data_IF_767155729927
#
_entry.id   IF_767155729927
#
_cell.length_a   1.000
_cell.length_b   1.000
_cell.length_c   1.000
_cell.angle_alpha   90.00
_cell.angle_beta   90.00
_cell.angle_gamma   90.00
#
_symmetry.space_group_name_H-M   'P 1'
#
loop_
_entity.id
_entity.type
_entity.pdbx_description
1 polymer ?
#
# COMPACT_ATOMS: atom_id res chain seq x y z
N UNK A 1 30.66 83.44 -26.71
CA UNK A 1 29.83 82.06 -26.12
C UNK A 1 30.42 82.09 -25.01
N UNK A 2 29.54 81.04 -24.91
CA UNK A 2 29.94 80.77 -23.15
C UNK A 2 31.48 79.94 -22.98
N UNK A 3 32.20 79.46 -24.12
CA UNK A 3 33.57 78.55 -24.42
C UNK A 3 34.29 80.43 -24.23
N UNK A 4 33.97 81.46 -24.03
CA UNK A 4 35.15 82.54 -24.20
C UNK A 4 35.43 82.72 -26.15
N UNK A 5 34.95 82.55 -26.75
CA UNK A 5 34.73 82.20 -28.20
C UNK A 5 34.39 83.48 -28.73
N UNK A 6 34.65 84.82 -29.75
CA UNK A 6 33.84 85.96 -30.45
C UNK A 6 33.17 85.32 -31.00
N UNK A 7 31.13 85.51 -31.04
CA UNK A 7 30.86 85.54 -32.24
C UNK A 7 30.73 83.69 -32.02
N UNK A 8 31.02 82.70 -31.58
CA UNK A 8 30.96 81.52 -31.29
C UNK A 8 29.94 80.40 -31.22
N UNK A 9 29.34 79.12 -31.09
CA UNK A 9 28.09 78.50 -31.15
C UNK A 9 28.24 77.80 -30.06
N UNK A 10 28.86 77.93 -28.73
CA UNK A 10 28.89 77.41 -27.32
C UNK A 10 27.71 78.04 -26.27
N UNK A 11 27.16 77.26 -26.02
CA UNK A 11 25.86 77.69 -25.51
C UNK A 11 26.06 76.83 -23.46
N UNK A 12 25.28 77.31 -22.42
CA UNK A 12 25.38 76.85 -21.08
C UNK A 12 24.11 75.73 -21.69
N UNK A 13 24.35 74.50 -21.63
CA UNK A 13 23.67 73.07 -21.41
C UNK A 13 22.55 73.18 -20.34
N UNK A 14 21.73 71.97 -20.38
CA UNK A 14 20.67 72.28 -19.32
C UNK A 14 21.09 71.49 -18.08
N UNK A 15 22.68 70.92 -17.87
CA UNK A 15 23.00 70.61 -17.40
C UNK A 15 24.30 71.82 -16.20
N UNK A 16 24.26 73.02 -16.98
CA UNK A 16 24.59 74.07 -16.13
C UNK A 16 26.20 74.02 -16.86
N UNK A 17 26.62 73.45 -17.89
CA UNK A 17 27.86 73.09 -18.62
C UNK A 17 28.20 73.78 -19.97
N UNK A 18 29.32 74.51 -20.27
CA UNK A 18 29.19 75.05 -21.09
C UNK A 18 29.62 73.79 -22.27
N UNK A 19 29.06 73.64 -23.57
CA UNK A 19 28.87 72.62 -24.27
C UNK A 19 28.79 73.06 -25.90
N UNK A 20 28.98 72.32 -26.65
CA UNK A 20 28.45 72.77 -28.36
C UNK A 20 29.80 73.62 -28.90
N UNK A 21 29.85 73.86 -30.00
CA UNK A 21 30.58 74.99 -30.64
C UNK A 21 32.19 74.09 -31.11
N UNK A 22 33.44 75.00 -30.18
CA UNK A 22 34.42 74.63 -30.09
C UNK A 22 34.33 73.94 -28.74
N UNK A 23 34.23 73.78 -27.91
CA UNK A 23 33.98 72.62 -26.49
C UNK A 23 34.71 71.68 -26.38
N UNK A 24 34.57 70.69 -27.59
CA UNK A 24 34.40 69.33 -27.96
C UNK A 24 33.52 68.64 -26.93
N UNK A 25 32.22 69.47 -26.23
CA UNK A 25 31.36 68.41 -25.50
C UNK A 25 30.29 68.55 -26.10
N UNK A 26 29.39 67.43 -26.18
CA UNK A 26 28.29 67.41 -26.70
C UNK A 26 27.13 67.89 -25.54
N UNK A 27 26.00 68.47 -25.95
CA UNK A 27 25.27 69.15 -25.09
C UNK A 27 24.56 68.27 -24.18
N UNK A 28 24.56 68.54 -23.23
CA UNK A 28 23.65 68.07 -22.22
C UNK A 28 24.11 66.63 -21.66
N UNK A 29 25.20 66.19 -22.49
CA UNK A 29 25.68 64.34 -22.24
C UNK A 29 26.15 64.37 -20.80
N UNK A 30 26.47 65.45 -20.17
CA UNK A 30 27.15 64.88 -18.71
C UNK A 30 26.33 65.19 -17.78
N UNK A 31 25.04 65.29 -18.09
CA UNK A 31 23.91 65.07 -16.91
C UNK A 31 22.78 64.14 -17.35
N UNK A 32 22.79 63.36 -19.08
CA UNK A 32 21.94 62.51 -19.57
C UNK A 32 22.40 61.36 -18.75
N UNK A 33 20.69 60.72 -18.20
CA UNK A 33 20.84 59.66 -18.02
C UNK A 33 20.71 59.01 -18.75
N UNK A 34 20.85 57.21 -18.36
CA UNK A 34 21.14 56.00 -19.70
C UNK A 34 19.66 56.41 -20.26
N UNK A 35 18.52 56.63 -20.48
CA UNK A 35 17.42 56.81 -21.05
C UNK A 35 17.14 57.79 -22.06
N UNK A 36 18.19 59.42 -21.92
CA UNK A 36 18.21 60.03 -22.63
C UNK A 36 17.67 61.31 -22.02
N UNK A 37 17.17 61.48 -20.96
CA UNK A 37 16.83 62.59 -19.73
C UNK A 37 17.87 63.10 -19.19
N UNK A 38 17.35 63.96 -20.01
CA UNK A 38 18.30 65.76 -18.95
C UNK A 38 18.39 65.57 -17.39
N UNK A 39 19.05 65.47 -16.57
CA UNK A 39 18.98 65.64 -15.46
C UNK A 39 17.52 64.51 -14.90
N UNK A 40 17.48 63.53 -15.57
CA UNK A 40 17.52 62.07 -15.29
C UNK A 40 17.82 61.41 -14.21
N UNK A 41 16.79 60.37 -13.42
CA UNK A 41 17.30 59.52 -12.77
C UNK A 41 17.48 58.15 -13.44
N UNK A 42 17.33 57.67 -14.14
CA UNK A 42 17.80 56.69 -14.28
C UNK A 42 18.58 55.92 -15.07
N UNK A 43 19.25 55.25 -14.02
CA UNK A 43 20.68 54.47 -14.38
C UNK A 43 21.00 52.92 -15.05
N UNK A 44 22.01 52.36 -15.39
CA UNK A 44 22.54 51.28 -15.82
C UNK A 44 22.80 50.19 -14.23
N UNK A 45 21.07 49.32 -14.29
CA UNK A 45 21.49 48.47 -13.54
C UNK A 45 22.35 47.43 -13.23
N UNK A 46 22.13 46.31 -11.86
CA UNK A 46 22.72 45.04 -12.50
C UNK A 46 22.91 43.93 -13.27
N UNK A 47 21.45 44.10 -14.05
CA UNK A 47 20.97 43.16 -15.35
C UNK A 47 21.76 44.12 -16.57
N UNK A 48 22.79 44.93 -16.58
CA UNK A 48 22.86 46.01 -17.47
C UNK A 48 21.77 46.48 -18.38
N UNK A 49 20.60 47.12 -18.01
CA UNK A 49 19.19 47.66 -18.62
C UNK A 49 19.41 49.08 -18.08
N UNK A 50 19.20 49.94 -18.39
CA UNK A 50 19.26 51.39 -18.29
C UNK A 50 17.76 51.17 -17.46
N UNK A 51 16.98 51.56 -15.79
CA UNK A 51 16.21 51.16 -15.16
C UNK A 51 15.70 52.37 -14.46
N UNK A 52 14.69 52.39 -13.72
CA UNK A 52 14.39 53.70 -12.77
C UNK A 52 14.16 54.80 -13.80
N UNK A 53 14.16 56.05 -12.70
CA UNK A 53 13.64 57.38 -13.48
C UNK A 53 12.43 56.95 -14.39
N UNK A 54 12.47 57.85 -15.86
CA UNK A 54 10.88 57.73 -16.67
C UNK A 54 11.09 56.35 -17.34
N UNK A 55 11.94 55.42 -17.38
CA UNK A 55 11.96 54.47 -18.40
C UNK A 55 10.59 53.35 -18.77
N UNK A 56 10.10 53.22 -16.90
CA UNK A 56 8.88 52.48 -16.93
C UNK A 56 9.38 51.14 -16.17
N UNK A 57 10.66 50.67 -16.23
CA UNK A 57 11.39 49.73 -15.52
C UNK A 57 11.64 49.88 -14.70
N UNK A 58 11.37 48.16 -13.82
CA UNK A 58 11.57 48.44 -11.72
C UNK A 58 13.17 48.09 -12.19
N UNK A 59 14.28 48.96 -11.38
CA UNK A 59 15.67 48.26 -11.49
C UNK A 59 15.78 46.94 -11.13
N UNK A 60 16.86 46.58 -11.42
CA UNK A 60 17.17 45.19 -11.39
C UNK A 60 16.23 43.71 -11.66
N UNK A 61 14.83 44.19 -12.08
CA UNK A 61 13.84 43.39 -12.26
C UNK A 61 14.40 42.55 -13.63
N UNK A 62 14.54 42.67 -14.00
CA UNK A 62 14.97 42.45 -15.45
C UNK A 62 15.20 41.01 -15.40
N UNK A 63 16.22 40.59 -14.24
CA UNK A 63 17.32 39.98 -13.60
C UNK A 63 17.39 39.22 -12.96
N UNK A 64 16.47 39.76 -11.63
CA UNK A 64 15.73 39.37 -10.27
C UNK A 64 15.86 38.05 -10.57
N UNK A 65 16.46 37.31 -9.72
CA UNK A 65 16.07 35.22 -9.21
C UNK A 65 14.42 35.58 -8.94
N UNK A 66 13.67 34.88 -7.72
CA UNK A 66 12.49 33.71 -7.41
C UNK A 66 12.73 34.94 -5.73
N UNK A 67 13.57 35.44 -5.47
CA UNK A 67 13.73 36.01 -4.02
C UNK A 67 13.90 37.26 -4.52
N UNK A 68 14.01 37.95 -5.70
CA UNK A 68 14.15 39.52 -5.99
C UNK A 68 15.73 39.89 -5.08
N UNK A 69 16.64 38.70 -6.16
CA UNK A 69 18.44 38.51 -5.67
C UNK A 69 18.94 38.91 -7.39
N UNK A 70 19.43 40.06 -8.11
CA UNK A 70 20.10 40.59 -9.46
C UNK A 70 21.22 39.41 -9.31
N UNK A 71 21.05 38.71 -10.45
CA UNK A 71 21.80 37.24 -11.02
C UNK A 71 21.97 36.64 -9.97
N UNK A 72 20.82 36.19 -8.69
CA UNK A 72 20.84 35.04 -7.89
C UNK A 72 20.43 33.52 -8.22
N UNK A 73 20.45 32.99 -7.92
CA UNK A 73 20.52 31.05 -7.92
C UNK A 73 19.37 30.95 -7.93
N UNK A 74 18.21 31.88 -7.44
CA UNK A 74 17.15 30.89 -7.26
C UNK A 74 15.87 30.92 -8.74
N UNK A 75 16.49 30.41 -9.68
CA UNK A 75 16.14 30.42 -11.35
C UNK A 75 14.63 29.30 -11.29
N UNK A 76 13.82 29.69 -11.82
CA UNK A 76 13.04 28.44 -12.43
C UNK A 76 13.60 26.88 -12.97
N UNK A 77 13.25 26.18 -12.29
CA UNK A 77 13.96 24.84 -12.15
C UNK A 77 14.95 24.50 -11.34
N UNK A 78 15.36 25.21 -10.40
CA UNK A 78 16.40 25.42 -9.34
C UNK A 78 15.79 24.67 -7.88
N UNK A 79 16.30 23.68 -7.19
CA UNK A 79 16.13 22.86 -5.96
C UNK A 79 15.66 24.24 -5.00
N UNK A 80 14.19 23.97 -4.64
CA UNK A 80 13.74 24.85 -3.34
C UNK A 80 13.30 24.10 -1.85
N UNK A 81 12.53 24.58 -1.24
CA UNK A 81 11.95 24.16 -0.22
C UNK A 81 10.71 24.94 0.12
N UNK A 82 9.48 24.60 0.15
CA UNK A 82 8.09 25.13 0.04
C UNK A 82 7.71 24.79 1.71
N UNK A 83 8.54 24.03 2.48
CA UNK A 83 7.91 24.02 4.15
C UNK A 83 7.13 23.01 4.64
N UNK A 84 6.62 22.48 3.11
CA UNK A 84 5.35 21.65 2.92
C UNK A 84 6.16 19.76 3.01
N UNK A 85 5.75 18.98 4.26
CA UNK A 85 6.59 17.63 4.25
C UNK A 85 5.77 16.73 3.74
N UNK A 86 4.72 17.08 2.53
CA UNK A 86 4.11 15.98 2.34
C UNK A 86 4.69 16.14 0.56
N UNK A 87 5.69 16.85 0.62
CA UNK A 87 6.03 17.12 -0.85
C UNK A 87 7.19 16.69 -0.83
N UNK A 88 8.01 16.63 -2.49
CA UNK A 88 9.63 15.99 -2.30
C UNK A 88 9.70 16.47 -4.00
N UNK A 89 11.25 16.89 -4.06
CA UNK A 89 11.72 17.51 -5.00
C UNK A 89 11.15 18.76 -5.80
N UNK A 90 10.96 19.70 -4.63
CA UNK A 90 10.74 21.30 -4.74
C UNK A 90 11.93 21.97 -5.94
N UNK A 91 10.81 22.72 -6.37
CA UNK A 91 11.36 23.59 -7.75
C UNK A 91 10.94 24.70 -7.97
N UNK A 92 11.59 26.00 -8.24
CA UNK A 92 10.93 27.27 -8.61
C UNK A 92 10.24 26.77 -9.87
N UNK A 93 9.52 27.50 -10.14
CA UNK A 93 8.30 27.43 -11.21
C UNK A 93 8.33 28.84 -11.79
N UNK A 94 8.21 28.61 -13.45
CA UNK A 94 7.94 30.00 -14.59
C UNK A 94 7.40 30.94 -13.42
N UNK A 95 6.64 31.00 -12.83
CA UNK A 95 5.87 32.02 -11.78
C UNK A 95 6.38 32.65 -10.70
N UNK A 96 7.55 31.88 -10.30
CA UNK A 96 8.41 31.89 -9.01
C UNK A 96 7.77 31.37 -7.83
N UNK A 97 7.00 30.52 -7.71
CA UNK A 97 6.47 29.54 -6.96
C UNK A 97 7.33 28.50 -6.73
N UNK A 98 7.48 28.32 -5.59
CA UNK A 98 8.28 27.09 -5.13
C UNK A 98 7.44 25.97 -4.56
N UNK A 99 7.55 25.01 -5.30
CA UNK A 99 6.61 24.21 -5.14
C UNK A 99 7.37 22.50 -5.47
N UNK A 100 6.59 21.70 -4.56
CA UNK A 100 7.01 20.53 -4.49
C UNK A 100 6.34 19.47 -5.51
N UNK A 101 6.64 18.24 -5.98
CA UNK A 101 5.91 17.28 -6.45
C UNK A 101 5.01 16.41 -5.05
N UNK A 102 4.03 16.18 -5.21
CA UNK A 102 3.68 15.54 -3.74
C UNK A 102 3.66 14.21 -3.61
N UNK A 103 4.57 13.97 -2.28
CA UNK A 103 5.25 12.76 -1.99
C UNK A 103 4.07 11.79 -1.91
N UNK A 104 3.90 10.57 -3.32
CA UNK A 104 2.84 10.13 -3.57
C UNK A 104 1.19 11.11 -4.20
N UNK A 105 1.32 11.26 -5.33
CA UNK A 105 0.47 11.88 -6.10
C UNK A 105 -1.28 11.36 -6.29
N UNK A 106 -1.80 11.57 -5.11
CA UNK A 106 -3.07 10.58 -4.63
C UNK A 106 -3.99 11.20 -5.50
N UNK A 107 -4.94 10.25 -5.54
CA UNK A 107 -6.20 10.19 -6.57
C UNK A 107 -7.38 9.48 -5.89
N UNK A 108 -7.38 8.69 -4.93
CA UNK A 108 -8.32 7.70 -4.07
C UNK A 108 -7.89 8.01 -2.85
N UNK A 109 -9.19 8.70 -2.17
CA UNK A 109 -9.32 8.35 -0.63
C UNK A 109 -9.89 7.36 -0.07
N UNK A 110 -9.46 7.25 1.08
CA UNK A 110 -9.88 5.79 1.58
C UNK A 110 -9.68 6.13 3.00
N UNK A 111 -10.34 5.21 3.88
CA UNK A 111 -11.12 5.20 5.20
C UNK A 111 -10.56 3.73 5.50
N UNK A 112 -9.49 3.83 6.80
CA UNK A 112 -9.47 2.61 7.72
C UNK A 112 -10.15 2.96 8.96
N UNK A 113 -11.07 2.29 9.03
CA UNK A 113 -11.76 2.02 10.62
C UNK A 113 -10.83 0.81 11.36
N UNK A 114 -10.15 1.37 12.46
CA UNK A 114 -9.71 0.11 13.62
C UNK A 114 -10.68 0.12 14.56
N UNK A 115 -11.06 -0.95 14.77
CA UNK A 115 -11.59 -1.50 16.26
C UNK A 115 -10.88 -2.27 16.61
N UNK A 116 -10.55 -1.11 17.97
CA UNK A 116 -9.24 -1.55 19.05
C UNK A 116 -9.65 -2.88 19.79
N UNK A 117 -8.60 -3.79 20.34
CA UNK A 117 -8.76 -4.22 21.66
C UNK A 117 -8.53 -3.32 23.08
N UNK A 118 -8.73 -3.77 24.15
CA UNK A 118 -7.84 -3.45 24.87
C UNK A 118 -6.70 -3.08 25.07
N UNK A 119 -5.91 -3.45 24.29
CA UNK A 119 -4.43 -3.44 24.24
C UNK A 119 -3.60 -2.02 23.00
N UNK A 120 -4.76 -1.18 22.69
CA UNK A 120 -4.34 -0.65 21.50
C UNK A 120 -3.07 -0.12 21.13
N UNK A 121 -2.00 0.25 22.16
CA UNK A 121 -0.79 0.45 21.77
C UNK A 121 0.08 -0.96 21.75
N UNK A 122 -0.56 -2.13 21.52
CA UNK A 122 0.40 -3.42 20.52
C UNK A 122 -0.38 -3.15 19.03
N UNK A 123 -1.60 -2.44 18.61
CA UNK A 123 -1.93 -2.22 17.53
C UNK A 123 -1.10 -1.34 16.38
N UNK A 124 -0.29 -1.40 15.58
CA UNK A 124 0.34 -1.18 14.52
C UNK A 124 -0.01 -1.07 13.21
N UNK A 125 -0.26 -0.36 11.75
CA UNK A 125 -0.47 -0.62 10.70
C UNK A 125 0.18 0.32 9.75
N UNK A 126 0.96 -1.06 8.55
CA UNK A 126 1.54 -0.31 7.40
C UNK A 126 0.93 -0.93 6.30
N UNK A 127 1.12 0.39 5.48
CA UNK A 127 0.94 0.33 4.33
C UNK A 127 1.66 0.08 2.95
N UNK A 128 2.22 -0.75 2.30
CA UNK A 128 3.47 -0.76 1.29
C UNK A 128 2.94 -0.82 -0.13
N UNK A 129 4.14 -0.58 -0.97
CA UNK A 129 3.91 -0.59 -2.56
C UNK A 129 3.16 -1.98 -2.84
N UNK A 130 3.31 -2.73 -4.26
CA UNK A 130 2.40 -3.70 -4.70
C UNK A 130 3.42 -4.86 -4.53
N UNK A 131 4.91 -4.41 -4.46
CA UNK A 131 6.20 -5.38 -4.14
C UNK A 131 6.15 -6.04 -2.75
N UNK A 132 5.97 -4.74 -1.97
CA UNK A 132 6.30 -5.01 -0.80
C UNK A 132 7.28 -4.74 -0.22
N UNK A 133 7.81 -3.42 -0.53
CA UNK A 133 9.21 -3.05 -0.59
C UNK A 133 9.41 -2.02 0.04
N UNK A 134 8.32 -0.97 -0.43
CA UNK A 134 8.45 0.65 -0.03
C UNK A 134 7.20 1.07 0.63
N UNK A 135 7.62 1.68 2.31
CA UNK A 135 6.25 1.88 2.80
C UNK A 135 5.88 2.80 2.46
N UNK A 136 4.53 3.17 2.35
CA UNK A 136 4.04 4.07 1.99
C UNK A 136 2.88 5.27 2.57
N UNK A 137 2.68 4.67 3.93
CA UNK A 137 2.29 5.43 4.89
C UNK A 137 1.76 4.31 6.09
N UNK A 138 2.05 4.52 7.27
CA UNK A 138 1.99 3.78 8.74
C UNK A 138 0.93 4.50 9.78
N UNK A 139 0.43 3.66 11.06
CA UNK A 139 -0.11 4.52 12.20
C UNK A 139 -0.29 3.56 13.17
N UNK A 140 -0.72 3.93 14.45
CA UNK A 140 -0.46 3.66 15.34
C UNK A 140 0.88 3.66 16.28
N UNK A 141 1.02 3.69 17.63
CA UNK A 141 0.56 2.55 18.14
C UNK A 141 -1.05 3.45 18.58
N UNK A 142 -2.07 2.74 19.50
CA UNK A 142 -2.80 3.60 20.13
C UNK A 142 -3.04 3.87 21.35
N UNK A 143 -3.95 3.99 22.15
CA UNK A 143 -4.41 3.92 23.51
C UNK A 143 -4.63 2.94 24.20
N UNK A 144 -4.31 2.40 25.48
CA UNK A 144 -4.55 0.89 26.29
C UNK A 144 -6.20 1.88 26.47
N UNK A 145 -6.77 0.52 26.94
CA UNK A 145 -7.94 0.37 27.85
C UNK A 145 -9.54 1.41 27.10
N UNK A 146 -9.40 1.07 25.84
CA UNK A 146 -10.40 2.05 25.09
C UNK A 146 -11.16 0.69 24.14
N UNK A 147 -10.63 -1.01 24.27
CA UNK A 147 -11.24 -1.61 23.28
C UNK A 147 -13.29 -0.87 23.19
N UNK A 148 -12.68 -1.95 21.52
CA UNK A 148 -13.86 -1.79 21.22
C UNK A 148 -14.45 -0.62 20.88
N UNK A 149 -13.32 0.58 20.89
CA UNK A 149 -13.79 2.02 20.38
C UNK A 149 -13.10 1.72 18.68
N UNK A 150 -13.67 2.72 17.78
CA UNK A 150 -13.43 2.58 16.14
C UNK A 150 -12.41 4.12 16.03
N UNK A 151 -11.10 3.88 15.55
CA UNK A 151 -10.34 4.68 15.15
C UNK A 151 -10.56 4.16 13.92
N UNK A 152 -10.71 5.86 12.96
CA UNK A 152 -11.03 5.78 11.62
C UNK A 152 -9.24 7.00 11.08
N UNK A 153 -8.88 6.39 10.52
CA UNK A 153 -7.28 6.75 9.42
C UNK A 153 -8.06 7.22 8.06
N UNK A 154 -7.18 8.13 7.91
CA UNK A 154 -8.03 9.42 6.59
C UNK A 154 -6.59 8.78 5.83
N UNK A 155 -6.55 8.22 4.43
CA UNK A 155 -6.06 7.38 4.05
C UNK A 155 -5.79 8.61 2.31
N UNK A 156 -4.43 8.53 1.85
CA UNK A 156 -4.83 9.07 0.31
C UNK A 156 -3.73 8.61 -0.19
N UNK A 157 -4.19 7.52 -1.43
CA UNK A 157 -3.53 6.72 -2.64
C UNK A 157 -3.45 7.05 -4.03
N UNK A 158 -2.51 6.60 -4.64
CA UNK A 158 -2.85 6.53 -5.87
C UNK A 158 -3.92 4.90 -6.50
N UNK A 159 -4.10 5.52 -8.14
CA UNK A 159 -4.44 3.93 -8.06
C UNK A 159 -3.50 2.95 -8.85
N UNK A 160 -3.40 2.23 -8.15
CA UNK A 160 -2.16 1.29 -8.45
C UNK A 160 -2.62 0.16 -7.18
N UNK A 161 -1.76 -0.81 -6.93
CA UNK A 161 -2.05 -1.91 -6.27
C UNK A 161 -0.92 -1.38 -4.76
N UNK A 162 -1.39 -2.15 -3.88
CA UNK A 162 -1.08 -1.82 -2.53
C UNK A 162 -1.00 -2.99 -1.68
N UNK A 163 -0.62 -2.86 -0.38
CA UNK A 163 -0.82 -3.76 0.43
C UNK A 163 -0.59 -3.39 2.24
N UNK A 164 -1.65 -3.64 2.78
CA UNK A 164 -1.62 -3.31 3.88
C UNK A 164 -1.06 -4.78 5.20
N UNK A 165 -0.80 -4.31 5.98
CA UNK A 165 -0.03 -4.98 6.71
C UNK A 165 -0.75 -4.39 8.14
N UNK A 166 -1.00 -5.72 9.26
CA UNK A 166 -2.20 -4.83 10.62
C UNK A 166 -1.20 -5.86 11.38
N UNK A 167 -0.36 -5.20 12.54
CA UNK A 167 0.75 -5.81 13.55
C UNK A 167 0.35 -5.70 14.74
N UNK A 168 0.57 -6.46 15.68
CA UNK A 168 0.46 -7.03 17.05
C UNK A 168 1.38 -7.15 17.75
N UNK A 169 1.86 -6.55 18.68
CA UNK A 169 3.42 -7.24 19.45
C UNK A 169 3.24 -7.60 20.43
N UNK A 170 1.99 -8.49 20.73
CA UNK A 170 2.53 -9.75 21.74
C UNK A 170 1.86 -10.83 20.98
N UNK A 171 1.32 -11.13 19.93
CA UNK A 171 1.30 -11.88 19.23
C UNK A 171 -0.36 -12.47 19.48
N UNK A 172 -1.51 -12.25 19.68
CA UNK A 172 -2.65 -12.48 20.16
C UNK A 172 -3.74 -11.34 19.23
N UNK A 173 -3.37 -11.04 18.20
CA UNK A 173 -4.00 -10.09 16.84
C UNK A 173 -5.09 -9.27 17.78
N UNK A 174 -6.02 -8.86 17.49
CA UNK A 174 -6.76 -7.76 18.20
C UNK A 174 -8.37 -8.40 18.73
N UNK A 175 -8.24 -9.00 19.79
CA UNK A 175 -9.40 -9.72 20.71
C UNK A 175 -10.76 -9.04 20.66
N UNK A 176 -11.58 -9.37 19.77
CA UNK A 176 -12.85 -8.56 19.66
C UNK A 176 -12.83 -7.46 18.98
N UNK A 177 -11.88 -7.57 18.45
CA UNK A 177 -11.82 -5.66 17.46
C UNK A 177 -11.65 -6.73 16.14
N UNK A 178 -10.66 -5.54 15.08
CA UNK A 178 -10.91 -5.70 13.44
C UNK A 178 -10.49 -4.51 13.21
N UNK A 179 -10.34 -4.70 11.88
CA UNK A 179 -10.04 -3.18 10.96
C UNK A 179 -10.81 -3.81 9.45
N UNK A 180 -11.16 -2.73 8.72
CA UNK A 180 -12.10 -2.17 7.46
C UNK A 180 -11.76 -1.28 6.79
N UNK A 181 -10.96 -1.72 5.83
CA UNK A 181 -10.22 -0.50 4.71
C UNK A 181 -11.72 -0.49 3.43
N UNK A 182 -12.22 1.17 3.63
CA UNK A 182 -13.04 1.58 2.39
C UNK A 182 -12.60 2.38 1.52
N UNK A 183 -13.24 2.65 -0.11
CA UNK A 183 -12.80 4.03 -0.55
C UNK A 183 -14.00 5.28 0.18
N UNK A 184 -13.64 6.11 -0.87
CA UNK A 184 -14.28 7.56 -0.30
C UNK A 184 -16.06 7.13 -0.58
N UNK A 185 -16.70 6.04 -1.56
CA UNK A 185 -17.75 5.42 -2.01
C UNK A 185 -18.24 4.73 -0.23
N UNK A 186 -17.85 4.63 0.81
CA UNK A 186 -18.12 3.31 1.48
C UNK A 186 -18.00 1.70 1.05
N UNK A 187 -17.37 1.91 -0.15
CA UNK A 187 -16.96 0.15 -0.65
C UNK A 187 -16.05 -0.61 0.44
N UNK A 188 -16.18 -1.66 0.67
CA UNK A 188 -14.96 -2.37 1.49
C UNK A 188 -14.06 -3.21 0.23
N UNK A 189 -13.16 -2.88 0.72
CA UNK A 189 -11.68 -2.99 -0.19
C UNK A 189 -11.25 -4.31 0.79
N UNK A 190 -10.91 -4.22 2.05
CA UNK A 190 -10.68 -5.43 3.03
C UNK A 190 -11.37 -4.96 4.75
N UNK A 191 -12.12 -5.94 4.89
CA UNK A 191 -12.88 -6.51 6.27
C UNK A 191 -12.20 -7.89 7.13
N UNK A 192 -11.32 -7.31 7.98
CA UNK A 192 -10.61 -8.21 9.08
C UNK A 192 -11.35 -8.63 10.16
N UNK A 193 -11.39 -9.69 10.98
CA UNK A 193 -11.83 -9.97 12.09
C UNK A 193 -10.72 -9.49 13.36
N UNK A 194 -9.52 -8.95 12.62
CA UNK A 194 -8.36 -9.50 14.05
C UNK A 194 -8.21 -10.50 14.53
N UNK A 195 -8.39 -11.34 14.14
CA UNK A 195 -7.95 -12.82 14.40
C UNK A 195 -6.67 -13.53 13.43
N UNK A 196 -5.36 -12.66 13.88
CA UNK A 196 -4.01 -12.77 13.32
C UNK A 196 -3.32 -12.90 14.81
N UNK A 197 -1.96 -13.82 14.35
CA UNK A 197 -1.09 -13.43 15.19
C UNK A 197 -0.16 -12.45 15.44
N UNK A 198 1.19 -12.19 15.53
CA UNK A 198 1.73 -10.97 15.67
C UNK A 198 1.69 -9.91 14.46
N UNK A 199 1.10 -10.62 13.00
CA UNK A 199 0.97 -9.44 11.86
C UNK A 199 -0.09 -10.74 11.37
N UNK A 200 -1.02 -9.38 10.59
CA UNK A 200 -1.92 -10.25 9.33
C UNK A 200 -1.09 -10.79 8.38
N UNK A 201 0.03 -11.49 8.77
CA UNK A 201 1.02 -12.25 7.39
C UNK A 201 0.55 -12.97 6.20
N UNK A 202 -0.41 -12.44 5.46
CA UNK A 202 -0.20 -12.42 3.78
C UNK A 202 -0.83 -11.72 3.02
N UNK A 203 -0.39 -10.55 2.40
CA UNK A 203 -0.33 -9.97 1.21
C UNK A 203 -1.87 -9.89 1.08
N UNK A 204 -2.90 -8.85 1.55
CA UNK A 204 -4.11 -8.67 1.77
C UNK A 204 -3.70 -7.77 0.07
N UNK A 205 -4.02 -7.78 -0.90
CA UNK A 205 -3.36 -7.09 -2.10
C UNK A 205 -4.69 -6.36 -2.27
N UNK A 206 -5.12 -4.95 -2.56
CA UNK A 206 -5.90 -4.32 -3.12
C UNK A 206 -5.13 -3.41 -4.03
N UNK A 207 -6.48 -3.08 -4.95
CA UNK A 207 -5.67 -1.92 -6.26
C UNK A 207 -6.90 -1.00 -6.39
N UNK A 208 -6.63 0.23 -6.69
CA UNK A 208 -7.39 1.17 -6.67
C UNK A 208 -7.18 1.62 -8.29
N UNK A 209 -8.24 2.21 -8.76
CA UNK A 209 -9.60 1.95 -8.37
C UNK A 209 -10.55 0.96 -8.29
N UNK A 210 -11.42 0.69 -6.93
CA UNK A 210 -12.51 -0.41 -7.29
C UNK A 210 -13.42 -0.56 -8.91
N UNK A 211 -13.30 -1.27 -9.46
CA UNK A 211 -14.56 -1.44 -10.40
C UNK A 211 -15.57 -1.39 -10.26
N UNK A 212 -16.50 -1.85 -11.18
CA UNK A 212 -18.05 -1.94 -10.60
C UNK A 212 -18.52 -3.54 -10.74
N UNK A 213 -17.84 -4.01 -10.81
CA UNK A 213 -18.20 -5.62 -10.72
C UNK A 213 -18.10 -6.16 -9.56
N UNK A 214 -19.39 -7.06 -8.62
CA UNK A 214 -20.09 -6.87 -7.67
C UNK A 214 -20.18 -8.39 -7.42
N UNK A 215 -20.49 -9.22 -6.33
CA UNK A 215 -21.28 -10.12 -5.82
C UNK A 215 -22.78 -9.47 -6.32
N UNK A 216 -23.97 -9.98 -6.14
CA UNK A 216 -25.18 -9.18 -5.87
C UNK A 216 -25.69 -9.28 -4.45
N UNK A 217 -26.37 -8.13 -4.80
CA UNK A 217 -26.06 -7.94 -2.90
C UNK A 217 -27.08 -8.62 -1.78
N UNK A 218 -27.89 -9.66 -2.43
CA UNK A 218 -27.98 -10.56 -1.83
C UNK A 218 -27.73 -11.34 -1.29
N UNK A 219 -26.43 -11.83 -1.55
CA UNK A 219 -25.36 -12.72 -1.73
C UNK A 219 -24.30 -12.23 -0.92
N UNK A 220 -24.06 -10.99 -0.83
CA UNK A 220 -23.08 -9.89 -0.02
C UNK A 220 -23.30 -10.39 1.41
N UNK A 221 -22.18 -10.59 2.17
CA UNK A 221 -22.11 -10.79 3.51
C UNK A 221 -23.26 -11.70 4.42
N UNK A 222 -23.04 -12.56 3.33
CA UNK A 222 -23.95 -13.70 3.97
C UNK A 222 -23.02 -14.94 4.62
N UNK A 223 -22.91 -15.13 5.55
CA UNK A 223 -22.25 -15.75 6.94
C UNK A 223 -23.01 -17.21 7.49
N UNK A 224 -24.33 -16.97 6.78
CA UNK A 224 -24.81 -18.46 6.78
C UNK A 224 -25.06 -19.61 6.15
N UNK A 225 -23.94 -19.91 5.31
CA UNK A 225 -23.94 -20.49 3.88
C UNK A 225 -23.34 -21.90 4.92
N UNK A 226 -24.15 -23.28 4.19
CA UNK A 226 -23.64 -24.61 4.05
C UNK A 226 -22.63 -24.29 3.53
N UNK A 227 -21.49 -25.12 4.05
CA UNK A 227 -20.53 -25.71 2.64
C UNK A 227 -21.17 -27.04 2.06
N UNK A 228 -21.78 -26.68 0.79
CA UNK A 228 -21.80 -27.71 0.10
C UNK A 228 -22.10 -27.25 -1.21
N UNK A 229 -22.35 -28.72 -2.18
CA UNK A 229 -22.28 -28.73 -3.82
C UNK A 229 -23.71 -28.14 -4.40
N UNK A 230 -24.81 -27.84 -3.45
CA UNK A 230 -25.92 -26.71 -3.28
C UNK A 230 -25.41 -25.11 -3.34
N UNK A 231 -24.88 -24.90 -2.92
CA UNK A 231 -24.04 -23.61 -2.02
C UNK A 231 -23.96 -22.98 -3.30
N UNK A 232 -24.21 -21.91 -3.82
CA UNK A 232 -23.93 -20.73 -5.01
C UNK A 232 -23.34 -19.25 -4.94
N UNK A 233 -22.54 -18.76 -4.66
CA UNK A 233 -22.44 -17.33 -4.79
C UNK A 233 -22.33 -16.91 -6.27
N UNK A 234 -23.31 -15.58 -6.35
CA UNK A 234 -23.02 -14.91 -7.65
C UNK A 234 -22.72 -13.61 -8.29
N UNK A 235 -21.81 -13.34 -9.18
CA UNK A 235 -21.33 -12.13 -9.27
C UNK A 235 -22.62 -11.58 -10.28
N UNK A 236 -22.74 -10.22 -9.67
CA UNK A 236 -23.73 -9.28 -10.58
C UNK A 236 -23.41 -9.31 -12.16
N UNK A 237 -24.51 -9.52 -12.84
CA UNK A 237 -24.26 -9.07 -14.53
C UNK A 237 -24.21 -8.14 -14.68
N UNK A 238 -23.84 -7.32 -14.05
CA UNK A 238 -23.52 -5.22 -14.52
C UNK A 238 -22.82 -5.01 -15.39
N UNK A 239 -21.87 -6.14 -15.83
CA UNK A 239 -20.77 -5.88 -16.76
C UNK A 239 -21.23 -5.85 -18.19
N UNK A 240 -21.61 -4.96 -18.86
CA UNK A 240 -21.74 -5.16 -20.43
C UNK A 240 -20.18 -5.60 -21.37
N UNK A 241 -20.84 -6.64 -21.89
CA UNK A 241 -19.63 -7.46 -22.87
C UNK A 241 -18.51 -8.45 -22.03
N UNK A 242 -19.21 -8.71 -20.19
CA UNK A 242 -18.29 -9.71 -20.06
C UNK A 242 -18.34 -10.86 -20.03
N UNK A 243 -17.36 -11.86 -20.63
CA UNK A 243 -17.24 -12.97 -21.10
C UNK A 243 -16.99 -14.12 -20.41
N UNK A 244 -16.76 -13.60 -18.69
CA UNK A 244 -16.89 -14.50 -17.66
C UNK A 244 -16.23 -13.70 -16.56
N UNK A 245 -16.56 -14.16 -15.10
CA UNK A 245 -16.42 -13.63 -13.77
C UNK A 245 -15.14 -14.29 -13.20
N UNK A 246 -14.08 -13.89 -12.82
CA UNK A 246 -12.93 -14.11 -12.05
C UNK A 246 -13.60 -13.54 -10.50
N UNK A 247 -13.42 -14.95 -9.61
CA UNK A 247 -13.95 -14.77 -8.43
C UNK A 247 -12.35 -14.96 -7.61
N UNK A 248 -12.26 -13.86 -5.91
CA UNK A 248 -11.14 -14.37 -5.80
C UNK A 248 -12.13 -14.39 -4.04
N UNK A 249 -11.65 -15.36 -3.13
CA UNK A 249 -11.69 -15.86 -1.80
C UNK A 249 -10.51 -15.87 -1.12
N UNK A 250 -10.18 -14.78 -0.35
CA UNK A 250 -9.61 -14.45 0.68
C UNK A 250 -9.31 -14.79 2.34
N UNK A 251 -8.69 -15.26 3.14
CA UNK A 251 -8.72 -14.97 4.43
C UNK A 251 -7.91 -13.22 4.78
N UNK A 252 -8.62 -12.02 5.19
CA UNK A 252 -7.83 -11.21 5.42
C UNK A 252 -6.77 -11.30 6.15
N UNK A 253 -6.42 -12.39 7.17
CA UNK A 253 -5.05 -12.10 7.73
C UNK A 253 -4.08 -13.11 6.32
N UNK A 254 -4.70 -13.35 5.47
CA UNK A 254 -3.57 -13.68 4.35
C UNK A 254 -3.16 -15.72 4.37
N UNK A 255 -4.04 -16.57 5.18
CA UNK A 255 -3.94 -17.82 5.69
C UNK A 255 -4.41 -18.62 3.94
N UNK A 256 -5.23 -18.04 3.68
CA UNK A 256 -5.88 -18.49 2.84
C UNK A 256 -6.40 -17.07 1.28
N UNK A 257 -6.12 -17.88 0.25
CA UNK A 257 -6.24 -17.28 -0.89
C UNK A 257 -6.46 -17.95 -2.00
N UNK A 258 -7.43 -17.86 -3.17
CA UNK A 258 -7.93 -18.63 -4.27
C UNK A 258 -8.35 -17.42 -5.61
N UNK A 259 -7.92 -17.86 -6.24
CA UNK A 259 -8.60 -17.38 -7.70
C UNK A 259 -9.30 -18.35 -8.44
N UNK A 260 -10.68 -18.60 -8.81
CA UNK A 260 -11.49 -18.80 -9.96
C UNK A 260 -11.64 -18.61 -10.68
N UNK A 261 -11.62 -18.69 -12.26
CA UNK A 261 -12.38 -18.06 -13.32
C UNK A 261 -13.89 -18.97 -13.21
N UNK A 262 -14.99 -18.32 -13.88
CA UNK A 262 -16.32 -18.91 -14.34
C UNK A 262 -16.99 -17.97 -15.52
N UNK A 263 -16.97 -19.21 -16.38
CA UNK A 263 -17.74 -18.70 -17.57
C UNK A 263 -18.57 -18.08 -17.66
N UNK A 264 -19.49 -18.44 -16.43
CA UNK A 264 -20.99 -17.80 -15.69
C UNK A 264 -20.80 -16.95 -14.91
N UNK A 265 -21.52 -16.10 -14.25
CA UNK A 265 -21.07 -15.18 -12.85
C UNK A 265 -21.85 -16.43 -11.74
N UNK A 266 -21.57 -17.57 -11.37
CA UNK A 266 -21.86 -18.55 -11.08
C UNK A 266 -20.68 -19.70 -10.23
N UNK A 267 -20.27 -19.15 -8.92
CA UNK A 267 -19.41 -20.11 -8.32
C UNK A 267 -19.93 -21.04 -7.13
N UNK A 268 -20.04 -22.49 -7.30
CA UNK A 268 -20.11 -23.44 -6.21
C UNK A 268 -18.58 -23.51 -5.33
N UNK A 269 -18.11 -23.35 -4.72
CA UNK A 269 -17.11 -23.56 -3.48
C UNK A 269 -16.63 -24.67 -3.23
N UNK A 270 -17.99 -25.58 -3.18
CA UNK A 270 -17.58 -27.00 -2.98
C UNK A 270 -17.19 -28.15 -4.06
N UNK A 271 -17.33 -27.49 -4.81
CA UNK A 271 -16.83 -28.08 -6.45
C UNK A 271 -15.53 -27.84 -6.23
N UNK A 272 -14.13 -27.09 -5.93
CA UNK A 272 -13.13 -26.84 -6.08
C UNK A 272 -12.33 -27.69 -5.16
N UNK A 273 -12.12 -28.84 -5.58
CA UNK A 273 -11.18 -30.19 -5.52
C UNK A 273 -9.46 -29.73 -5.32
N UNK A 274 -9.33 -28.60 -5.50
CA UNK A 274 -7.92 -28.34 -5.52
C UNK A 274 -8.06 -26.76 -4.37
N UNK A 275 -6.99 -26.86 -3.68
CA UNK A 275 -7.46 -25.85 -2.69
C UNK A 275 -8.68 -25.17 -2.18
N UNK A 276 -9.78 -26.06 -1.64
CA UNK A 276 -10.87 -25.74 -1.67
C UNK A 276 -11.30 -24.67 -0.32
N UNK A 277 -11.88 -23.52 -0.61
CA UNK A 277 -12.10 -22.53 0.64
C UNK A 277 -12.07 -23.23 1.89
N UNK A 278 -11.57 -22.62 2.73
CA UNK A 278 -11.81 -23.35 4.73
C UNK A 278 -12.74 -23.00 5.05
N UNK A 279 -13.77 -24.04 5.83
CA UNK A 279 -14.96 -23.95 6.07
C UNK A 279 -14.77 -23.27 7.40
N UNK A 280 -15.87 -22.16 7.78
CA UNK A 280 -16.58 -21.85 9.44
C UNK A 280 -15.32 -20.65 9.82
N UNK A 281 -14.45 -20.19 8.35
CA UNK A 281 -13.97 -18.36 7.93
C UNK A 281 -14.59 -17.58 7.72
N UNK A 282 -14.63 -16.71 7.53
CA UNK A 282 -14.99 -15.23 7.05
C UNK A 282 -13.82 -15.38 5.99
N UNK A 283 -14.50 -15.21 4.84
CA UNK A 283 -13.81 -15.08 3.38
C UNK A 283 -14.08 -13.48 3.22
N UNK A 284 -13.13 -12.71 2.70
CA UNK A 284 -12.61 -11.42 1.86
C UNK A 284 -13.50 -12.09 0.20
N UNK A 285 -14.74 -12.23 -0.61
CA UNK A 285 -14.63 -12.53 -1.49
C UNK A 285 -15.36 -11.21 -2.25
N UNK A 286 -14.29 -11.37 -3.49
CA UNK A 286 -14.54 -10.25 -4.47
C UNK A 286 -14.35 -10.43 -6.07
N UNK A 287 -14.66 -10.14 -6.63
CA UNK A 287 -15.30 -10.67 -8.44
C UNK A 287 -14.26 -9.53 -9.15
N UNK A 288 -14.54 -10.00 -10.33
CA UNK A 288 -13.73 -9.20 -11.41
C UNK A 288 -14.14 -9.98 -12.42
N UNK A 289 -14.57 -8.84 -13.54
CA UNK A 289 -15.35 -9.40 -15.11
C UNK A 289 -13.98 -9.71 -16.00
N UNK A 290 -14.19 -10.35 -17.13
CA UNK A 290 -13.17 -10.33 -18.36
C UNK A 290 -13.99 -10.20 -19.44
N UNK A 291 -13.26 -8.82 -20.25
CA UNK A 291 -13.91 -8.06 -20.90
C UNK A 291 -12.71 -8.23 -22.27
N UNK A 292 -13.32 -8.34 -23.21
CA UNK A 292 -12.51 -8.19 -24.36
C UNK A 292 -11.36 -9.10 -24.61
N UNK A 293 -10.91 -10.43 -23.34
CA UNK A 293 -10.05 -10.88 -23.01
C UNK A 293 -8.78 -10.43 -22.10
N UNK A 294 -9.52 -9.01 -21.67
CA UNK A 294 -8.53 -8.34 -20.33
C UNK A 294 -9.64 -8.78 -19.01
N UNK A 295 -8.87 -8.70 -18.10
CA UNK A 295 -9.58 -8.53 -17.24
C UNK A 295 -9.25 -6.93 -16.34
N UNK A 296 -10.94 -6.76 -16.17
CA UNK A 296 -10.81 -5.55 -15.46
C UNK A 296 -10.60 -5.46 -13.77
N UNK A 297 -10.73 -4.50 -13.31
CA UNK A 297 -10.13 -4.22 -11.84
C UNK A 297 -10.58 -4.63 -11.20
N UNK A 298 -10.44 -5.08 -9.33
CA UNK A 298 -11.38 -5.68 -8.60
C UNK A 298 -12.39 -5.19 -8.23
N UNK A 299 -14.11 -5.55 -7.90
CA UNK A 299 -15.09 -5.36 -7.55
C UNK A 299 -14.68 -5.15 -5.98
N UNK A 300 -15.62 -4.40 -4.94
CA UNK A 300 -15.68 -4.31 -3.55
C UNK A 300 -15.82 -5.56 -2.78
N UNK A 301 -15.24 -5.90 -1.73
CA UNK A 301 -15.35 -7.23 -1.18
C UNK A 301 -16.94 -7.58 -0.54
N UNK A 302 -17.25 -8.94 -0.17
CA UNK A 302 -18.39 -9.41 0.76
C UNK A 302 -17.51 -10.16 1.88
N UNK A 303 -17.97 -10.48 3.08
CA UNK A 303 -17.87 -11.04 3.59
C UNK A 303 -18.75 -12.51 4.02
N UNK A 304 -17.92 -13.25 3.57
CA UNK A 304 -18.77 -14.90 2.95
C UNK A 304 -18.23 -16.05 3.94
N UNK A 305 -19.27 -16.86 5.22
CA UNK A 305 -18.39 -17.89 5.71
C UNK A 305 -19.02 -19.00 5.14
N UNK A 306 -18.83 -20.18 4.69
CA UNK A 306 -19.07 -21.48 4.63
C UNK A 306 -19.39 -22.37 5.75
N UNK A 307 -20.02 -22.56 6.25
CA UNK A 307 -20.51 -23.23 7.60
C UNK A 307 -20.17 -24.64 7.52
N UNK A 308 -19.75 -25.50 8.06
CA UNK A 308 -19.67 -27.00 7.80
C UNK A 308 -21.12 -27.45 8.03
N UNK A 309 -21.41 -28.88 7.38
CA UNK A 309 -22.67 -29.36 7.46
C UNK A 309 -22.36 -29.91 8.69
N UNK A 310 -23.91 -29.14 9.54
CA UNK A 310 -24.41 -30.47 10.93
C UNK A 310 -23.71 -30.26 12.25
N UNK A 311 -22.94 -28.26 12.10
CA UNK A 311 -22.44 -27.83 12.84
C UNK A 311 -23.46 -26.61 13.02
N UNK A 312 -24.98 -26.92 13.90
CA UNK A 312 -25.39 -25.90 14.26
C UNK A 312 -25.48 -25.63 15.71
N UNK A 313 -24.37 -24.54 15.53
CA UNK A 313 -23.96 -23.96 17.47
C UNK A 313 -23.32 -24.97 17.85
N UNK A 314 -21.82 -24.73 18.42
CA UNK A 314 -21.07 -24.41 19.60
C UNK A 314 -19.90 -23.34 19.13
N UNK A 315 -19.96 -22.52 19.96
CA UNK A 315 -18.77 -21.92 19.67
C UNK A 315 -17.50 -22.54 20.84
N UNK A 316 -16.94 -23.73 19.95
CA UNK A 316 -16.30 -24.64 20.77
C UNK A 316 -14.99 -23.83 19.40
N UNK A 317 -14.11 -23.18 20.37
CA UNK A 317 -12.59 -23.30 20.24
C UNK A 317 -11.99 -24.37 20.56
N UNK A 318 -12.08 -24.76 19.13
CA UNK A 318 -10.89 -26.61 18.98
C UNK A 318 -9.67 -25.93 17.96
N UNK A 319 -9.23 -24.94 18.66
CA UNK A 319 -7.77 -24.99 18.54
C UNK A 319 -7.44 -24.27 19.54
N UNK A 320 -7.33 -25.09 20.71
CA UNK A 320 -6.19 -25.35 21.68
C UNK A 320 -4.75 -24.87 21.09
N UNK A 321 -4.95 -23.67 20.08
CA UNK A 321 -3.38 -23.16 20.01
C UNK A 321 -2.46 -22.69 21.15
N UNK A 322 -2.51 -23.76 22.79
CA UNK A 322 -1.92 -23.10 23.36
C UNK A 322 -0.88 -23.80 23.01
N UNK A 323 0.32 -23.35 22.01
CA UNK A 323 1.51 -23.54 21.73
C UNK A 323 1.95 -23.56 19.89
N UNK A 324 2.65 -22.72 19.97
CA UNK A 324 3.14 -22.09 18.82
C UNK A 324 4.01 -22.97 17.97
N UNK A 325 3.71 -24.14 17.91
CA UNK A 325 4.62 -24.99 17.39
C UNK A 325 3.85 -25.78 16.15
N UNK A 326 4.58 -25.42 15.18
CA UNK A 326 3.42 -25.63 13.16
C UNK A 326 4.48 -26.97 13.03
N UNK A 327 3.50 -27.64 12.28
CA UNK A 327 4.07 -28.50 11.14
C UNK A 327 3.37 -28.58 9.47
N UNK A 328 5.11 -28.73 9.02
CA UNK A 328 4.93 -27.82 7.48
C UNK A 328 5.30 -29.48 6.70
N UNK A 329 4.70 -30.02 6.14
CA UNK A 329 4.99 -31.17 5.44
C UNK A 329 4.95 -31.20 3.29
N UNK A 330 5.61 -31.01 2.93
CA UNK A 330 6.56 -30.71 1.47
C UNK A 330 7.17 -31.76 1.31
N UNK A 331 7.13 -32.00 -0.77
CA UNK A 331 5.79 -31.98 -1.37
C UNK A 331 4.28 -32.42 -0.67
N UNK A 332 3.46 -31.62 -0.57
CA UNK A 332 1.97 -32.50 -0.12
C UNK A 332 1.19 -31.89 -1.00
N UNK A 333 0.47 -32.38 -2.38
CA UNK A 333 0.37 -33.63 -2.54
C UNK A 333 2.15 -34.27 -2.99
N UNK A 334 2.48 -35.64 -2.37
CA UNK A 334 3.56 -36.12 -2.39
C UNK A 334 3.68 -37.03 -3.37
N UNK A 335 4.49 -37.44 -4.07
CA UNK A 335 4.57 -38.23 -5.68
C UNK A 335 6.21 -39.22 -5.91
N UNK A 336 6.94 -38.13 -4.54
CA UNK A 336 8.48 -39.28 -4.17
C UNK A 336 8.21 -40.61 -3.05
N UNK A 337 9.38 -40.50 -3.01
CA UNK A 337 9.79 -41.75 -1.92
C UNK A 337 9.82 -40.86 -0.06
N UNK A 338 9.99 -39.77 -0.77
CA UNK A 338 10.28 -38.89 0.72
C UNK A 338 9.19 -37.35 1.00
N UNK A 339 8.74 -37.29 1.95
CA UNK A 339 8.31 -36.49 2.45
C UNK A 339 8.83 -35.18 3.42
N UNK A 340 9.68 -33.75 3.31
CA UNK A 340 10.22 -33.36 3.54
C UNK A 340 9.29 -32.51 5.06
N UNK A 341 9.69 -32.47 6.04
CA UNK A 341 8.98 -32.40 7.65
C UNK A 341 9.91 -31.18 8.40
N UNK A 342 8.95 -30.00 8.33
CA UNK A 342 9.63 -28.85 9.15
C UNK A 342 8.40 -28.87 10.55
N UNK A 343 8.86 -28.51 11.31
CA UNK A 343 8.55 -28.74 12.38
C UNK A 343 9.32 -27.23 13.02
N UNK A 344 8.18 -26.14 13.13
CA UNK A 344 8.54 -24.86 14.16
C UNK A 344 8.20 -24.26 15.33
N UNK A 345 8.31 -23.29 15.94
CA UNK A 345 7.87 -23.44 17.44
C UNK A 345 8.74 -24.03 18.43
N UNK A 346 9.81 -24.96 18.01
CA UNK A 346 9.98 -25.63 19.61
C UNK A 346 10.83 -24.61 20.66
N UNK A 347 10.02 -24.81 21.21
CA UNK A 347 10.88 -23.75 22.85
C UNK A 347 12.27 -24.38 23.85
N UNK A 348 11.99 -25.36 23.63
CA UNK A 348 13.60 -25.95 24.35
C UNK A 348 14.25 -26.84 23.25
N UNK A 349 15.55 -26.69 23.62
CA UNK A 349 16.74 -27.50 22.93
C UNK A 349 16.32 -29.29 23.21
N UNK A 350 16.89 -30.46 22.45
CA UNK A 350 16.73 -31.61 22.97
C UNK A 350 15.80 -32.54 22.92
N UNK A 351 14.32 -31.86 22.23
CA UNK A 351 12.83 -32.61 22.45
C UNK A 351 13.23 -33.55 21.81
N UNK A 352 12.41 -34.62 22.12
CA UNK A 352 12.10 -35.68 21.28
C UNK A 352 11.17 -35.48 20.76
N UNK A 353 10.72 -35.84 19.27
CA UNK A 353 9.12 -35.55 18.49
C UNK A 353 9.05 -37.36 17.90
N UNK A 354 7.84 -37.39 18.09
CA UNK A 354 7.53 -39.02 17.73
C UNK A 354 6.34 -38.83 16.78
N UNK A 355 6.51 -39.04 15.03
CA UNK A 355 5.82 -39.10 14.48
C UNK A 355 5.20 -40.43 14.40
N UNK A 356 3.89 -40.35 13.75
CA UNK A 356 3.19 -41.41 13.51
C UNK A 356 2.25 -41.38 12.41
N UNK A 357 2.46 -41.77 11.19
CA UNK A 357 1.85 -42.16 10.15
C UNK A 357 0.58 -43.01 10.07
N UNK A 358 -0.65 -42.32 10.43
CA UNK A 358 -1.90 -43.52 10.35
C UNK A 358 -2.62 -42.89 8.87
N UNK A 359 -3.19 -44.37 8.48
CA UNK A 359 -4.18 -44.19 7.27
C UNK A 359 -5.76 -43.85 7.59
N UNK A 360 -6.60 -43.64 6.41
CA UNK A 360 -8.13 -42.95 7.23
C UNK A 360 -8.99 -43.85 7.62
N UNK A 361 -8.57 -45.04 8.00
CA UNK A 361 -9.01 -46.00 8.70
C UNK A 361 -8.61 -46.29 10.52
N UNK A 362 -7.49 -44.99 10.68
CA UNK A 362 -7.03 -44.88 11.65
C UNK A 362 -5.74 -46.09 12.16
N UNK A 363 -4.99 -46.86 10.96
CA UNK A 363 -4.22 -47.69 11.32
C UNK A 363 -2.90 -47.44 11.07
N UNK A 364 -2.45 -47.37 12.38
CA UNK A 364 -0.97 -47.12 11.81
C UNK A 364 0.07 -47.92 10.78
N UNK A 365 0.51 -46.63 10.03
CA UNK A 365 1.11 -47.68 8.32
C UNK A 365 2.62 -47.48 8.89
N UNK A 366 3.11 -46.19 9.52
CA UNK A 366 4.67 -45.66 9.89
C UNK A 366 4.79 -45.00 10.71
N UNK A 367 5.71 -45.08 11.39
CA UNK A 367 6.27 -44.28 12.88
C UNK A 367 7.27 -43.87 12.68
N UNK A 368 8.46 -43.02 13.11
CA UNK A 368 9.57 -42.48 13.72
C UNK A 368 9.70 -41.30 14.59
N UNK A 369 10.93 -41.62 14.82
CA UNK A 369 11.17 -40.43 15.88
C UNK A 369 12.18 -39.79 15.48
N UNK A 370 12.15 -38.16 16.05
CA UNK A 370 13.14 -37.48 15.68
C UNK A 370 13.83 -36.36 16.76
N UNK A 371 15.02 -35.81 16.82
CA UNK A 371 15.21 -35.09 18.12
C UNK A 371 15.87 -34.10 17.66
N UNK A 372 14.91 -32.90 18.34
CA UNK A 372 15.05 -31.62 17.74
C UNK A 372 16.00 -30.94 18.52
N UNK A 373 17.06 -30.21 17.96
CA UNK A 373 18.27 -29.70 18.67
C UNK A 373 18.20 -28.09 18.64
N UNK A 374 17.46 -27.47 18.47
CA UNK A 374 16.92 -26.07 18.44
C UNK A 374 15.72 -25.70 17.98
N UNK A 375 15.40 -24.91 17.69
CA UNK A 375 13.86 -23.87 17.74
C UNK A 375 12.71 -24.55 16.34
N UNK A 376 13.51 -25.04 15.75
CA UNK A 376 13.16 -25.82 14.15
C UNK A 376 13.66 -26.77 13.88
N UNK A 377 12.95 -28.02 13.99
CA UNK A 377 13.70 -29.47 13.46
C UNK A 377 13.04 -29.15 11.72
N UNK A 378 14.21 -29.94 11.03
CA UNK A 378 13.92 -29.86 9.63
C UNK A 378 14.34 -31.53 9.38
N UNK A 379 13.52 -32.43 8.90
CA UNK A 379 14.19 -33.96 9.21
C UNK A 379 13.12 -34.29 7.62
N UNK A 380 13.41 -35.37 7.13
CA UNK A 380 13.27 -35.94 5.83
C UNK A 380 12.15 -37.30 6.62
N UNK A 381 11.24 -37.84 5.95
CA UNK A 381 10.41 -38.68 6.42
C UNK A 381 10.36 -39.72 5.14
N UNK A 382 11.31 -40.72 5.06
CA UNK A 382 10.71 -41.65 3.98
C UNK A 382 9.38 -42.23 4.15
N UNK A 383 9.03 -42.39 3.10
CA UNK A 383 7.90 -42.87 2.73
C UNK A 383 7.59 -43.43 1.25
N UNK A 384 8.69 -44.39 1.11
CA UNK A 384 8.11 -45.71 -0.17
C UNK A 384 7.44 -46.75 0.14
N UNK A 385 7.44 -46.84 1.23
CA UNK A 385 6.06 -47.94 1.57
C UNK A 385 4.74 -47.99 1.53
N UNK A 386 4.28 -46.57 1.68
CA UNK A 386 2.74 -46.32 1.71
C UNK A 386 2.10 -46.33 0.14
N UNK A 387 1.13 -46.56 0.17
CA UNK A 387 0.14 -46.82 -1.05
C UNK A 387 -0.09 -45.11 -1.58
N UNK A 388 -0.36 -44.70 -2.88
CA UNK A 388 -1.40 -43.78 -3.40
C UNK A 388 -2.55 -43.75 -2.20
N UNK A 389 -2.46 -42.39 -1.67
CA UNK A 389 -4.17 -42.52 -0.52
C UNK A 389 -3.57 -41.48 0.30
N UNK A 390 -5.03 -40.96 0.81
CA UNK A 390 -4.41 -39.97 2.42
C UNK A 390 -4.18 -40.53 3.60
N UNK A 391 -3.30 -40.11 4.17
CA UNK A 391 -2.98 -40.51 5.50
C UNK A 391 -2.96 -39.23 6.68
N UNK A 392 -3.14 -39.47 7.63
CA UNK A 392 -3.08 -38.50 8.92
C UNK A 392 -1.48 -38.50 9.71
N UNK A 393 -1.26 -37.90 9.67
CA UNK A 393 0.65 -37.42 10.32
C UNK A 393 0.19 -36.85 11.68
N UNK A 394 0.12 -38.04 12.65
CA UNK A 394 0.27 -36.97 14.31
C UNK A 394 1.68 -37.01 14.64
N UNK A 395 1.89 -35.83 15.06
CA UNK A 395 3.08 -35.83 15.89
C UNK A 395 3.07 -35.29 16.81
N UNK A 396 3.94 -35.60 17.93
CA UNK A 396 3.95 -35.58 19.12
C UNK A 396 5.29 -34.75 20.06
N UNK A 397 4.92 -33.23 20.51
CA UNK A 397 6.07 -32.70 21.07
C UNK A 397 5.61 -32.36 22.84
N UNK A 398 6.46 -33.28 23.26
CA UNK A 398 6.40 -33.20 24.84
C UNK A 398 5.11 -33.49 24.93
N UNK A 399 4.29 -33.39 25.74
CA UNK A 399 2.55 -33.69 26.15
C UNK A 399 1.46 -33.19 24.82
N UNK A 400 1.96 -32.83 24.29
CA UNK A 400 1.45 -31.99 22.84
C UNK A 400 1.77 -32.62 21.77
N UNK A 401 0.23 -33.16 21.23
CA UNK A 401 -0.28 -33.67 20.05
C UNK A 401 -0.77 -32.90 18.87
N UNK A 402 -0.12 -33.37 18.12
CA UNK A 402 -0.60 -32.31 16.59
C UNK A 402 -0.85 -33.22 15.50
N UNK A 403 -1.64 -32.91 14.65
CA UNK A 403 -2.12 -33.70 13.39
C UNK A 403 -2.15 -33.12 11.85
N UNK A 404 -1.53 -33.47 11.26
CA UNK A 404 -1.44 -33.14 9.85
C UNK A 404 -1.53 -33.87 8.79
N UNK A 405 -2.73 -33.20 7.52
CA UNK A 405 -2.74 -34.44 6.37
C UNK A 405 -1.96 -34.62 5.37
N UNK A 406 -1.70 -35.95 5.31
CA UNK A 406 -0.53 -35.99 4.19
C UNK A 406 -1.17 -36.32 3.03
N UNK A 407 -0.78 -36.63 1.46
CA UNK A 407 -1.57 -36.83 0.76
C UNK A 407 -0.44 -37.28 -0.52
N UNK A 408 -0.59 -38.96 -0.59
CA UNK A 408 0.51 -39.79 -1.24
C UNK A 408 -0.16 -40.05 -2.82
N UNK A 409 0.57 -39.25 -3.97
CA UNK A 409 0.02 -39.82 -4.85
C UNK A 409 0.35 -40.83 -5.95
#
# INVERSE_FOLDING_TARGET
DCNGDVNGTASIDQCGVCSGGNTGLIPDASCTDCNGDVNGTASIDQCGVCSGGNTGLIPDASCADCLGVPNGPDTPGQPCDDGNGLTENDTWDNNCNCIGTPIGGCTELLTLDITLDNFGSQTTWEIYDETGTQLITSGGPYQDGIGGTVITENLCLNQICYRLIVNDDQGDGMLGGGYVLRDDQGRRIIDADGQFGSSSTKITKFCLPLSNAKLIDSWCDRKDLVYSTSTQIYASQNIPGAQGYQFSMEDPHGSYVRYVFRPTGVLIPANLNTLPPPADLDLNVKVRALVNGSYQGWGKICVIRLNTPGGGRAATSLFDEASGISLNLYPNPNRGEAVFMVVDGIQDADVRIQVEVMDVFGKLVHAEQFTATGSQLNAVMQIDDLASGIYMVNFQVGSERYTQRLVRQ
#
